data_IF_684734977238
#
_entry.id   IF_684734977238
#
_cell.length_a   1.000
_cell.length_b   1.000
_cell.length_c   1.000
_cell.angle_alpha   90.00
_cell.angle_beta   90.00
_cell.angle_gamma   90.00
#
_symmetry.space_group_name_H-M   'P 1'
#
loop_
_entity.id
_entity.type
_entity.pdbx_description
1 polymer ?
#
# COMPACT_ATOMS: atom_id res chain seq x y z
N UNK A 1 -22.56 10.22 -15.55
CA UNK A 1 -23.55 10.17 -14.53
C UNK A 1 -24.29 9.03 -14.37
N UNK A 2 -24.19 8.00 -14.37
CA UNK A 2 -24.84 6.97 -14.70
C UNK A 2 -25.56 6.55 -13.17
N UNK A 3 -26.82 6.91 -13.00
CA UNK A 3 -27.88 6.55 -12.02
C UNK A 3 -28.33 4.62 -12.04
N UNK A 4 -28.02 4.32 -10.80
CA UNK A 4 -28.45 2.96 -11.21
C UNK A 4 -29.48 3.04 -10.34
N UNK A 5 -30.58 2.98 -10.66
CA UNK A 5 -32.03 2.84 -10.38
C UNK A 5 -32.09 1.69 -9.45
N UNK A 6 -33.35 1.45 -8.40
CA UNK A 6 -33.14 0.43 -7.82
C UNK A 6 -33.51 -1.26 -8.28
N UNK A 7 -32.93 -2.13 -7.85
CA UNK A 7 -33.11 -3.27 -8.52
C UNK A 7 -34.12 -3.84 -8.44
N UNK A 8 -34.94 -4.08 -9.45
CA UNK A 8 -36.29 -5.15 -9.56
C UNK A 8 -35.61 -6.35 -9.58
N UNK A 9 -36.21 -7.85 -8.58
CA UNK A 9 -35.48 -9.51 -9.17
C UNK A 9 -35.86 -9.93 -9.80
N UNK A 10 -35.97 -9.50 -10.90
CA UNK A 10 -37.09 -10.50 -11.79
C UNK A 10 -35.88 -10.77 -13.49
N UNK A 11 -35.14 -11.73 -13.10
CA UNK A 11 -34.20 -12.29 -14.65
C UNK A 11 -33.20 -11.34 -15.35
N UNK A 12 -32.45 -11.48 -14.50
CA UNK A 12 -31.04 -11.88 -15.19
C UNK A 12 -30.55 -13.35 -15.67
N UNK A 13 -31.12 -13.65 -16.43
CA UNK A 13 -30.56 -15.07 -16.96
C UNK A 13 -29.08 -15.18 -16.59
N UNK A 14 -29.01 -15.05 -15.07
CA UNK A 14 -27.86 -16.26 -14.84
C UNK A 14 -28.26 -17.93 -14.47
N UNK A 15 -27.64 -18.75 -15.33
CA UNK A 15 -27.84 -20.17 -15.20
C UNK A 15 -27.55 -20.74 -13.81
N UNK A 16 -28.77 -20.71 -13.58
CA UNK A 16 -28.74 -20.74 -11.91
C UNK A 16 -27.99 -21.85 -11.79
N UNK A 17 -26.72 -21.95 -11.09
CA UNK A 17 -25.74 -22.81 -10.49
C UNK A 17 -26.38 -22.85 -8.95
N UNK A 18 -27.14 -24.30 -8.27
CA UNK A 18 -28.22 -23.86 -7.10
C UNK A 18 -26.62 -24.00 -6.23
N UNK A 19 -25.49 -23.87 -6.25
CA UNK A 19 -24.35 -23.89 -6.03
C UNK A 19 -23.95 -22.52 -5.34
N UNK A 20 -24.05 -21.32 -6.16
CA UNK A 20 -23.62 -20.17 -5.67
C UNK A 20 -24.30 -19.30 -5.18
N UNK A 21 -25.96 -19.36 -4.95
CA UNK A 21 -26.59 -18.40 -4.45
C UNK A 21 -26.59 -17.50 -3.67
N UNK A 22 -26.05 -18.20 -2.50
CA UNK A 22 -25.64 -17.37 -1.59
C UNK A 22 -24.21 -16.80 -1.57
N UNK A 23 -23.25 -16.66 -2.90
CA UNK A 23 -22.05 -16.46 -2.97
C UNK A 23 -22.01 -15.08 -3.73
N UNK A 24 -21.08 -14.24 -3.38
CA UNK A 24 -20.24 -13.30 -4.15
C UNK A 24 -19.65 -14.04 -5.31
N UNK A 25 -19.98 -13.23 -6.77
CA UNK A 25 -19.07 -13.83 -8.09
C UNK A 25 -19.07 -12.88 -8.75
N UNK A 26 -17.53 -13.02 -9.39
CA UNK A 26 -17.36 -11.94 -10.59
C UNK A 26 -17.98 -12.72 -11.83
N UNK A 27 -18.47 -11.79 -12.73
CA UNK A 27 -18.94 -12.34 -14.00
C UNK A 27 -18.17 -11.13 -14.77
N UNK A 28 -17.76 -11.78 -16.25
CA UNK A 28 -17.27 -10.84 -17.25
C UNK A 28 -18.35 -10.46 -18.22
N UNK A 29 -18.77 -9.34 -18.35
CA UNK A 29 -19.71 -8.58 -19.63
C UNK A 29 -18.49 -8.99 -20.79
N UNK A 30 -19.06 -10.09 -21.85
CA UNK A 30 -18.65 -10.11 -23.27
C UNK A 30 -19.14 -9.58 -24.12
N UNK A 31 -20.53 -9.51 -24.11
CA UNK A 31 -21.45 -8.61 -25.60
C UNK A 31 -22.90 -8.33 -24.88
N UNK A 32 -23.18 -7.36 -25.56
CA UNK A 32 -24.51 -6.63 -25.09
C UNK A 32 -24.97 -6.13 -26.56
N UNK A 33 -25.69 -7.10 -27.30
CA UNK A 33 -26.47 -7.03 -28.42
C UNK A 33 -27.56 -5.97 -28.15
N UNK A 34 -28.11 -5.14 -29.29
CA UNK A 34 -28.74 -4.28 -29.39
C UNK A 34 -30.25 -4.76 -28.94
N UNK A 35 -30.54 -6.23 -29.16
CA UNK A 35 -31.99 -6.73 -29.12
C UNK A 35 -31.68 -6.96 -27.96
N UNK A 36 -31.23 -7.39 -26.99
CA UNK A 36 -30.70 -7.94 -25.80
C UNK A 36 -31.37 -6.66 -24.76
N UNK A 37 -32.22 -6.90 -23.65
CA UNK A 37 -32.32 -6.59 -22.59
C UNK A 37 -31.34 -6.17 -21.36
N UNK A 38 -30.71 -7.22 -21.48
CA UNK A 38 -29.57 -7.64 -20.50
C UNK A 38 -28.28 -8.17 -21.18
N UNK A 39 -27.21 -8.00 -20.65
CA UNK A 39 -25.86 -8.05 -21.38
C UNK A 39 -25.49 -9.77 -21.61
N UNK A 40 -24.81 -9.96 -22.26
CA UNK A 40 -24.19 -11.57 -22.41
C UNK A 40 -22.89 -11.93 -21.65
N UNK A 41 -22.27 -12.69 -20.61
CA UNK A 41 -21.40 -12.58 -19.79
C UNK A 41 -21.15 -14.27 -19.44
N UNK A 42 -19.52 -14.71 -18.86
CA UNK A 42 -19.21 -15.45 -18.85
C UNK A 42 -18.80 -15.38 -16.79
N UNK A 43 -19.12 -16.48 -16.05
CA UNK A 43 -18.99 -16.61 -14.62
C UNK A 43 -17.22 -16.36 -14.47
N UNK A 44 -16.36 -16.11 -13.67
CA UNK A 44 -15.17 -16.34 -13.55
C UNK A 44 -14.54 -16.73 -12.36
N UNK A 45 -14.86 -16.30 -11.35
CA UNK A 45 -14.97 -16.75 -9.86
C UNK A 45 -16.04 -16.68 -8.71
N UNK A 46 -16.06 -17.28 -7.37
CA UNK A 46 -16.28 -16.93 -6.23
C UNK A 46 -15.72 -15.95 -5.97
N UNK A 47 -15.88 -14.98 -4.79
CA UNK A 47 -15.34 -14.23 -4.28
C UNK A 47 -15.29 -14.47 -2.65
N UNK A 48 -16.21 -15.47 -2.19
CA UNK A 48 -16.92 -15.34 -0.87
C UNK A 48 -18.31 -15.58 -0.40
N UNK A 49 -18.58 -16.26 0.67
CA UNK A 49 -20.32 -16.21 0.87
C UNK A 49 -21.05 -14.64 1.18
N UNK A 50 -22.12 -14.13 1.22
CA UNK A 50 -22.77 -13.15 1.25
C UNK A 50 -22.39 -12.95 2.39
N UNK A 51 -22.09 -11.71 2.92
CA UNK A 51 -21.80 -11.81 4.94
C UNK A 51 -20.95 -11.87 5.43
N UNK A 52 -20.08 -12.86 4.04
CA UNK A 52 -18.59 -13.40 5.32
C UNK A 52 -17.81 -12.05 4.93
N UNK A 53 -16.99 -11.83 5.74
CA UNK A 53 -15.85 -10.64 5.94
C UNK A 53 -14.86 -10.72 4.90
N UNK A 54 -14.34 -11.44 4.71
CA UNK A 54 -13.23 -11.95 3.65
C UNK A 54 -13.83 -11.78 1.93
N UNK A 55 -15.04 -12.23 2.15
CA UNK A 55 -15.94 -12.31 0.59
C UNK A 55 -15.93 -10.85 0.51
N UNK A 56 -16.68 -9.92 1.52
CA UNK A 56 -17.14 -8.87 0.98
C UNK A 56 -16.02 -7.37 1.16
N UNK A 57 -14.62 -7.65 1.52
CA UNK A 57 -13.74 -7.17 1.86
C UNK A 57 -13.11 -7.68 -0.33
N UNK A 58 -13.36 -8.41 -0.32
CA UNK A 58 -12.68 -9.35 -1.62
C UNK A 58 -13.57 -8.44 -2.78
N UNK A 59 -14.80 -8.58 -2.40
CA UNK A 59 -15.89 -7.58 -3.04
C UNK A 59 -15.44 -6.19 -3.62
N UNK A 60 -15.01 -5.23 -2.62
CA UNK A 60 -14.83 -4.21 -2.58
C UNK A 60 -13.55 -3.90 -3.35
N UNK A 61 -12.94 -4.86 -3.34
CA UNK A 61 -11.34 -4.33 -4.09
C UNK A 61 -11.51 -4.76 -5.25
N UNK A 62 -12.05 -5.83 -5.36
CA UNK A 62 -12.75 -6.25 -7.24
C UNK A 62 -13.29 -4.80 -7.84
N UNK A 63 -14.43 -4.57 -7.53
CA UNK A 63 -15.19 -3.59 -7.55
C UNK A 63 -14.48 -2.08 -7.59
N UNK A 64 -13.49 -1.83 -6.90
CA UNK A 64 -12.91 -0.41 -7.21
C UNK A 64 -11.51 -0.84 -7.85
N UNK A 65 -11.35 -2.10 -8.38
CA UNK A 65 -10.16 -2.58 -9.78
C UNK A 65 -9.08 -2.31 -8.56
N UNK A 66 -8.88 -2.47 -7.27
CA UNK A 66 -7.80 -2.79 -6.11
C UNK A 66 -7.23 -4.17 -6.49
N UNK A 67 -5.96 -3.61 -6.95
CA UNK A 67 -5.07 -5.16 -7.34
C UNK A 67 -4.27 -5.48 -6.21
N UNK A 68 -4.59 -6.98 -5.26
CA UNK A 68 -3.84 -6.96 -4.21
C UNK A 68 -2.72 -8.12 -4.56
N UNK A 69 -2.49 -7.92 -5.54
CA UNK A 69 -1.05 -9.55 -6.03
C UNK A 69 -0.06 -9.23 -5.14
N UNK A 70 0.16 -10.20 -4.86
CA UNK A 70 1.97 -10.29 -4.14
C UNK A 70 2.27 -9.71 -5.24
N UNK A 71 4.42 -8.81 -5.09
CA UNK A 71 5.26 -8.98 -5.48
C UNK A 71 5.53 -10.29 -6.23
N UNK A 72 5.83 -10.47 -7.20
CA UNK A 72 6.26 -11.05 -8.45
C UNK A 72 7.76 -11.53 -8.15
N UNK A 73 8.71 -12.44 -8.00
CA UNK A 73 9.98 -12.79 -7.94
C UNK A 73 10.67 -11.59 -8.84
N UNK A 74 10.81 -11.50 -9.89
CA UNK A 74 11.45 -10.77 -10.83
C UNK A 74 11.10 -9.25 -10.22
N UNK A 75 10.05 -8.75 -9.76
CA UNK A 75 9.95 -7.55 -8.83
C UNK A 75 10.66 -7.64 -7.64
N UNK A 76 10.96 -8.32 -7.26
CA UNK A 76 11.70 -8.69 -5.56
C UNK A 76 13.00 -9.00 -5.52
N UNK A 77 13.11 -9.49 -6.66
CA UNK A 77 15.03 -9.29 -7.25
C UNK A 77 15.36 -7.94 -7.35
N UNK A 78 14.58 -7.12 -7.84
CA UNK A 78 15.53 -5.89 -7.57
C UNK A 78 15.93 -4.60 -6.09
N UNK A 79 14.98 -5.67 -5.16
CA UNK A 79 14.98 -4.89 -3.87
C UNK A 79 16.40 -5.43 -3.51
N UNK A 80 17.26 -4.58 -2.50
CA UNK A 80 18.59 -5.58 -1.59
C UNK A 80 17.90 -6.50 -0.23
N UNK A 81 18.47 -7.12 -0.78
CA UNK A 81 18.03 -8.55 0.54
C UNK A 81 18.88 -7.88 1.81
N UNK A 82 17.78 -7.65 2.83
CA UNK A 82 17.87 -7.02 4.16
C UNK A 82 17.27 -8.37 5.01
N UNK A 83 17.83 -8.90 5.93
CA UNK A 83 17.59 -9.87 6.60
C UNK A 83 18.42 -9.83 8.05
N UNK A 84 17.70 -10.08 9.43
CA UNK A 84 18.68 -10.49 10.31
C UNK A 84 19.95 -10.87 10.47
N UNK A 85 20.14 -11.72 9.65
CA UNK A 85 21.88 -12.41 9.08
C UNK A 85 22.87 -11.83 7.86
N UNK A 86 21.55 -10.28 7.57
CA UNK A 86 22.61 -9.71 6.57
C UNK A 86 21.88 -8.67 6.45
N UNK A 87 21.84 -7.68 7.24
CA UNK A 87 21.28 -6.33 7.39
C UNK A 87 21.90 -5.78 6.14
N UNK A 88 20.92 -4.66 5.62
CA UNK A 88 21.07 -3.78 4.44
C UNK A 88 21.76 -2.57 5.13
N UNK A 89 23.33 -2.19 4.64
CA UNK A 89 23.58 -0.96 5.04
C UNK A 89 23.59 0.02 3.56
N UNK A 90 23.83 1.30 4.17
CA UNK A 90 24.22 2.58 3.15
C UNK A 90 25.84 2.49 2.30
N UNK A 91 26.15 2.20 1.30
CA UNK A 91 27.75 1.70 0.28
C UNK A 91 28.75 3.22 1.03
N UNK A 92 29.72 2.87 1.25
CA UNK A 92 30.81 3.80 1.59
C UNK A 92 30.68 4.91 0.81
N UNK A 93 30.43 4.66 -0.69
CA UNK A 93 30.21 5.40 -1.74
C UNK A 93 29.01 6.41 -1.40
N UNK A 94 28.47 6.06 -1.10
CA UNK A 94 26.87 6.57 -0.94
C UNK A 94 27.11 7.91 0.28
N UNK A 95 27.78 7.21 1.50
CA UNK A 95 28.08 7.86 2.51
C UNK A 95 28.89 9.05 2.31
N UNK A 96 29.98 8.86 1.19
CA UNK A 96 30.92 10.40 0.45
C UNK A 96 29.97 11.02 -0.58
N UNK A 97 28.70 10.59 -1.11
CA UNK A 97 28.31 11.98 -2.08
C UNK A 97 27.12 12.34 -1.49
N UNK A 98 26.34 12.43 -0.32
CA UNK A 98 25.60 12.18 0.42
C UNK A 98 26.15 13.51 2.01
N UNK A 99 25.62 14.64 2.46
CA UNK A 99 25.33 15.12 3.85
C UNK A 99 25.45 14.15 4.91
N UNK A 100 26.28 13.92 5.42
CA UNK A 100 26.16 12.93 6.58
C UNK A 100 25.73 13.85 8.00
N UNK A 101 24.34 13.62 8.44
CA UNK A 101 23.67 14.98 9.55
C UNK A 101 23.40 13.85 10.38
N UNK A 102 23.77 12.55 10.73
CA UNK A 102 23.49 11.59 11.79
C UNK A 102 24.23 11.79 13.10
N UNK A 103 25.19 12.76 13.15
CA UNK A 103 25.94 13.10 14.25
C UNK A 103 25.85 14.53 14.89
N UNK A 104 24.90 15.33 13.83
CA UNK A 104 25.03 16.81 13.96
C UNK A 104 23.55 17.26 13.94
N UNK A 105 22.74 16.41 14.13
CA UNK A 105 21.22 16.96 13.99
C UNK A 105 20.51 15.53 14.93
N UNK A 106 19.66 16.14 16.26
CA UNK A 106 18.64 14.77 16.85
C UNK A 106 17.64 14.90 15.51
N UNK A 107 17.29 13.46 15.36
CA UNK A 107 16.03 13.26 14.61
C UNK A 107 15.38 12.48 14.72
N UNK A 108 13.83 13.20 14.78
CA UNK A 108 13.11 12.19 15.17
C UNK A 108 11.64 12.07 14.42
N UNK A 109 11.11 11.11 14.28
CA UNK A 109 9.52 11.33 13.75
C UNK A 109 8.58 11.10 14.91
N UNK A 110 7.25 11.43 14.17
CA UNK A 110 6.05 12.01 14.69
C UNK A 110 5.05 10.97 14.44
N UNK A 111 4.96 9.73 14.63
CA UNK A 111 3.87 8.42 14.46
C UNK A 111 3.08 8.27 14.87
N UNK A 112 1.58 7.39 14.60
CA UNK A 112 0.75 7.03 15.22
C UNK A 112 1.44 5.86 16.03
N UNK A 113 0.80 5.03 16.53
CA UNK A 113 1.57 3.85 17.57
C UNK A 113 1.09 2.83 16.69
N UNK A 114 2.43 1.92 16.40
CA UNK A 114 2.40 0.78 15.32
C UNK A 114 2.32 0.88 14.02
N UNK A 115 2.59 2.74 13.53
CA UNK A 115 3.04 2.68 12.13
C UNK A 115 4.66 1.89 12.26
N UNK A 116 4.55 1.60 10.89
CA UNK A 116 5.37 0.61 10.15
C UNK A 116 6.13 1.14 9.33
N UNK A 117 5.33 1.97 8.50
CA UNK A 117 5.96 2.89 7.18
C UNK A 117 6.42 4.28 7.75
N UNK A 118 7.30 4.58 8.19
CA UNK A 118 8.27 5.89 8.60
C UNK A 118 8.25 6.70 7.68
N UNK A 119 7.90 7.31 7.00
CA UNK A 119 8.02 7.87 5.47
C UNK A 119 8.90 9.37 5.34
N UNK A 120 8.77 10.14 6.91
CA UNK A 120 9.45 11.15 7.23
C UNK A 120 9.90 11.66 8.77
N UNK A 121 11.04 12.21 8.90
CA UNK A 121 11.65 12.77 9.78
C UNK A 121 11.65 14.58 10.30
N UNK A 122 11.89 14.85 11.47
CA UNK A 122 12.00 16.45 11.74
C UNK A 122 13.55 16.33 12.73
N UNK A 123 14.03 17.53 12.08
CA UNK A 123 14.79 17.59 13.07
C UNK A 123 14.93 19.39 13.41
N UNK A 124 15.05 19.88 14.57
CA UNK A 124 15.28 20.93 15.02
C UNK A 124 16.29 21.44 15.90
N UNK A 125 17.29 22.73 15.39
CA UNK A 125 18.16 23.26 16.34
C UNK A 125 18.22 24.48 16.35
N UNK A 126 18.73 25.49 17.39
CA UNK A 126 18.72 26.70 17.26
C UNK A 126 20.61 27.20 17.04
N UNK A 127 20.74 28.22 15.66
CA UNK A 127 22.03 28.32 15.06
C UNK A 127 22.80 29.44 16.38
N UNK A 128 23.85 29.73 15.97
CA UNK A 128 24.68 30.62 16.85
C UNK A 128 24.22 32.24 16.22
N UNK A 129 23.41 32.55 15.27
CA UNK A 129 22.58 33.77 15.57
C UNK A 129 21.78 34.20 15.64
N UNK A 130 21.42 32.95 16.62
CA UNK A 130 19.46 32.99 17.19
C UNK A 130 18.21 32.41 16.38
N UNK A 131 19.21 32.22 15.28
CA UNK A 131 17.78 31.58 14.61
C UNK A 131 17.62 30.30 14.35
N UNK A 132 16.64 29.59 14.08
CA UNK A 132 16.36 28.00 14.35
C UNK A 132 16.84 27.82 12.97
N UNK A 133 16.58 26.50 12.78
CA UNK A 133 17.18 25.72 11.78
C UNK A 133 16.41 24.00 11.83
N UNK A 134 15.18 24.34 10.76
CA UNK A 134 14.34 23.14 10.50
C UNK A 134 14.46 21.94 9.84
N UNK A 135 15.09 21.22 9.74
CA UNK A 135 14.87 20.06 9.03
C UNK A 135 13.72 19.06 8.95
N UNK A 136 13.43 18.99 7.19
CA UNK A 136 12.34 17.58 6.98
C UNK A 136 12.67 17.08 6.52
N UNK A 137 13.16 15.96 6.48
CA UNK A 137 14.13 14.50 6.21
C UNK A 137 12.72 13.36 5.59
N UNK A 138 12.44 13.59 4.39
CA UNK A 138 11.98 12.38 3.41
C UNK A 138 12.56 11.25 2.73
N UNK A 139 12.08 9.68 3.75
CA UNK A 139 12.40 8.37 2.82
C UNK A 139 13.08 8.55 1.38
N UNK A 140 14.58 8.29 1.45
CA UNK A 140 15.26 8.23 -0.37
C UNK A 140 14.59 7.07 -0.86
N UNK A 141 13.08 6.95 -1.36
CA UNK A 141 12.88 5.63 -2.10
C UNK A 141 13.62 5.70 -3.02
N UNK A 142 14.11 6.71 -4.10
CA UNK A 142 14.44 6.80 -5.43
C UNK A 142 16.24 6.14 -5.48
N UNK A 143 16.89 6.24 -4.32
CA UNK A 143 17.63 5.51 -4.34
C UNK A 143 17.20 3.81 -5.07
N UNK A 144 16.20 3.14 -4.33
CA UNK A 144 16.09 2.10 -4.37
C UNK A 144 15.32 1.10 -5.78
N UNK A 145 14.31 2.45 -6.07
CA UNK A 145 13.43 2.41 -7.29
C UNK A 145 13.79 2.93 -8.22
N UNK A 146 14.68 2.57 -9.17
CA UNK A 146 15.30 3.13 -10.65
C UNK A 146 14.21 3.20 -11.54
N UNK A 147 13.91 4.02 -12.55
CA UNK A 147 13.11 4.14 -13.77
C UNK A 147 13.23 3.25 -14.68
N UNK A 148 11.89 2.86 -14.59
CA UNK A 148 11.43 1.51 -15.50
C UNK A 148 11.69 0.37 -14.74
N UNK A 149 12.12 -0.04 -13.83
CA UNK A 149 12.59 -0.87 -13.16
C UNK A 149 11.34 -1.58 -13.15
N UNK A 150 11.01 -3.12 -12.66
CA UNK A 150 9.62 -3.99 -12.69
C UNK A 150 9.02 -3.23 -11.58
N UNK A 151 9.71 -3.42 -10.71
CA UNK A 151 9.49 -2.35 -9.15
C UNK A 151 8.27 -1.26 -9.39
N UNK A 152 9.60 -0.60 -10.29
CA UNK A 152 8.95 0.96 -10.44
C UNK A 152 7.61 1.40 -11.39
N UNK A 153 7.62 -0.05 -12.44
CA UNK A 153 5.97 0.06 -13.27
C UNK A 153 5.05 -0.45 -12.65
N UNK A 154 5.17 -1.81 -11.17
CA UNK A 154 4.11 -2.05 -10.33
C UNK A 154 4.00 -0.95 -9.29
N UNK A 155 4.65 -0.16 -9.23
CA UNK A 155 4.55 1.19 -8.21
C UNK A 155 3.50 2.57 -8.92
N UNK A 156 3.75 2.47 -10.10
CA UNK A 156 3.03 3.13 -11.22
C UNK A 156 1.58 2.42 -11.08
N UNK A 157 1.49 1.07 -11.27
CA UNK A 157 -0.05 0.74 -11.54
C UNK A 157 -0.47 0.45 -10.37
N UNK A 158 -0.02 0.41 -9.16
CA UNK A 158 -0.83 0.80 -7.80
C UNK A 158 -1.32 2.17 -7.47
N UNK A 159 -0.41 3.15 -7.86
CA UNK A 159 -0.52 4.27 -7.27
C UNK A 159 -0.41 4.52 -6.22
N UNK A 160 -0.98 4.17 -5.14
CA UNK A 160 -1.33 4.61 -3.88
C UNK A 160 -1.64 3.16 -3.35
N UNK A 161 -1.18 3.42 -1.47
CA UNK A 161 -1.18 2.47 -0.74
C UNK A 161 -2.67 2.46 -0.09
N UNK A 162 -3.77 1.31 0.06
CA UNK A 162 -4.68 1.82 0.24
C UNK A 162 -4.94 0.32 1.80
N UNK A 163 -5.61 1.26 2.45
CA UNK A 163 -5.42 1.00 4.28
C UNK A 163 -7.12 0.27 4.45
N UNK A 164 -7.26 -0.62 4.70
CA UNK A 164 -8.93 -1.15 4.75
C UNK A 164 -8.46 -1.38 6.59
N UNK A 165 -9.76 -0.35 6.91
CA UNK A 165 -10.29 -0.87 8.36
C UNK A 165 -10.10 -2.48 9.02
N UNK A 166 -9.60 -2.97 9.81
CA UNK A 166 -9.39 -4.13 10.86
C UNK A 166 -10.41 -4.79 11.25
N UNK A 167 -11.05 -5.94 10.80
CA UNK A 167 -12.14 -6.47 11.34
C UNK A 167 -12.31 -6.81 13.01
N UNK A 168 -11.25 -7.21 13.14
CA UNK A 168 -10.91 -7.67 14.65
C UNK A 168 -11.33 -6.73 15.55
N UNK A 169 -10.87 -5.48 15.50
CA UNK A 169 -10.99 -4.12 16.05
C UNK A 169 -12.88 -3.98 15.90
N UNK A 170 -13.44 -3.90 14.99
CA UNK A 170 -15.16 -4.23 14.78
C UNK A 170 -15.90 -4.67 15.40
N UNK A 171 -15.30 -6.38 16.11
CA UNK A 171 -16.50 -7.71 16.60
C UNK A 171 -15.64 -7.02 18.01
N UNK A 172 -14.72 -6.43 18.49
CA UNK A 172 -14.41 -6.48 19.61
C UNK A 172 -14.95 -5.23 20.41
N UNK A 173 -15.45 -3.96 19.46
CA UNK A 173 -16.09 -2.93 20.58
C UNK A 173 -17.07 -3.03 20.86
N UNK A 174 -17.83 -4.16 20.79
CA UNK A 174 -19.08 -4.46 21.53
C UNK A 174 -18.86 -4.63 22.90
N UNK A 175 -17.75 -4.76 24.16
CA UNK A 175 -17.78 -4.89 25.37
C UNK A 175 -16.45 -3.92 26.33
N UNK A 176 -15.35 -3.77 25.91
CA UNK A 176 -14.30 -2.78 26.84
C UNK A 176 -13.65 -1.79 25.96
N UNK A 177 -13.78 -0.61 26.59
CA UNK A 177 -12.83 -0.11 26.48
C UNK A 177 -11.53 -0.40 26.89
N UNK A 178 -10.70 -0.31 25.69
CA UNK A 178 -9.17 -1.43 25.32
C UNK A 178 -8.32 -0.26 24.47
N UNK A 179 -6.93 0.01 24.73
CA UNK A 179 -6.14 1.04 23.88
C UNK A 179 -6.25 0.63 22.67
N UNK A 180 -6.24 1.36 21.70
CA UNK A 180 -6.26 1.09 20.26
C UNK A 180 -5.24 0.94 19.72
N UNK A 181 -4.84 -0.70 19.35
CA UNK A 181 -3.85 -1.28 18.84
C UNK A 181 -4.66 -1.03 17.22
N UNK A 182 -4.51 -0.21 16.24
CA UNK A 182 -4.80 -0.14 14.90
C UNK A 182 -4.25 -1.08 14.31
N UNK A 183 -4.41 -2.14 13.90
CA UNK A 183 -3.47 -3.58 13.18
C UNK A 183 -4.38 -3.15 11.13
N UNK A 184 -3.48 -2.35 10.79
CA UNK A 184 -3.96 -2.06 9.69
C UNK A 184 -4.11 -3.07 8.47
N UNK A 185 -5.14 -3.61 7.56
CA UNK A 185 -5.18 -4.70 6.71
C UNK A 185 -4.06 -4.47 5.76
N UNK A 186 -3.53 -4.28 5.00
CA UNK A 186 -2.60 -4.40 4.19
C UNK A 186 -2.90 -4.82 2.95
N UNK A 187 -2.92 -4.33 1.66
CA UNK A 187 -2.95 -5.19 0.04
C UNK A 187 -2.01 -6.06 0.14
N UNK A 188 -0.78 -6.33 0.81
CA UNK A 188 -0.02 -7.81 0.66
C UNK A 188 -0.24 -7.85 2.32
N UNK A 189 -0.47 -9.69 2.40
CA UNK A 189 -0.02 -10.04 3.82
C UNK A 189 1.24 -11.06 3.67
N UNK A 190 2.00 -10.32 3.07
CA UNK A 190 4.17 -10.84 2.77
C UNK A 190 4.99 -9.33 3.08
N UNK A 191 5.85 -9.54 2.60
CA UNK A 191 7.30 -8.48 2.49
C UNK A 191 6.72 -7.47 1.73
N UNK A 192 6.42 -6.46 2.64
CA UNK A 192 5.75 -5.00 1.27
C UNK A 192 7.25 -4.22 1.11
N UNK A 193 7.06 -3.82 -0.03
CA UNK A 193 7.85 -2.97 -0.53
C UNK A 193 8.57 -2.10 0.51
N UNK A 194 7.45 -0.84 1.39
CA UNK A 194 7.40 -0.33 2.37
C UNK A 194 8.49 -1.08 3.44
N UNK A 195 8.28 -2.26 3.76
CA UNK A 195 9.19 -3.32 4.97
C UNK A 195 10.63 -3.60 4.40
N UNK A 196 10.80 -3.62 3.48
CA UNK A 196 12.29 -3.15 2.74
C UNK A 196 12.74 -2.08 2.62
N UNK A 197 11.91 -0.81 2.67
CA UNK A 197 12.11 1.09 2.84
C UNK A 197 12.42 1.02 4.52
N UNK A 198 11.47 0.39 5.29
CA UNK A 198 11.67 0.13 6.42
C UNK A 198 12.96 0.30 7.41
N UNK A 199 13.92 -0.22 6.89
CA UNK A 199 15.28 0.28 7.36
C UNK A 199 16.32 0.88 6.61
N UNK A 200 15.28 2.09 6.24
CA UNK A 200 15.96 3.30 5.39
C UNK A 200 16.50 4.79 5.93
N UNK A 201 16.22 4.02 7.55
CA UNK A 201 16.49 5.42 8.15
C UNK A 201 17.89 6.17 8.00
N UNK A 202 18.64 5.27 7.47
CA UNK A 202 20.08 5.70 7.30
C UNK A 202 20.17 6.63 6.24
N UNK A 203 19.64 6.89 4.77
CA UNK A 203 19.86 7.60 3.42
C UNK A 203 18.32 8.86 4.26
N UNK A 204 17.74 8.60 4.64
CA UNK A 204 17.21 10.04 5.43
C UNK A 204 17.55 10.88 5.73
N UNK A 205 18.76 10.63 6.23
CA UNK A 205 19.70 11.07 6.92
C UNK A 205 21.02 11.79 5.94
N UNK A 206 20.95 10.98 4.59
CA UNK A 206 21.76 11.69 4.21
C UNK A 206 21.14 11.99 2.49
N UNK A 207 21.65 13.66 3.12
CA UNK A 207 21.00 14.70 1.94
C UNK A 207 21.48 14.86 0.65
N UNK A 208 21.10 15.29 -0.27
CA UNK A 208 21.51 15.20 -1.96
C UNK A 208 21.66 16.64 -2.13
N UNK A 209 22.40 17.30 -1.29
CA UNK A 209 22.65 19.11 -2.12
C UNK A 209 24.39 18.92 -2.76
N UNK A 210 24.27 18.99 -4.22
CA UNK A 210 25.18 19.93 -4.44
C UNK A 210 24.82 20.15 -5.99
N UNK A 211 23.80 19.94 -6.33
CA UNK A 211 23.02 20.36 -7.75
C UNK A 211 22.47 21.56 -8.13
N UNK A 212 22.45 22.74 -6.90
CA UNK A 212 21.74 24.06 -7.54
C UNK A 212 22.36 24.93 -7.11
N UNK A 213 23.83 25.02 -7.10
CA UNK A 213 24.35 26.09 -7.02
C UNK A 213 25.42 26.64 -8.20
N UNK A 214 24.80 26.94 -8.84
CA UNK A 214 25.17 27.37 -10.10
C UNK A 214 24.51 29.08 -10.58
#
# INVERSE_FOLDING_TARGET
MLQIGPLNPALVHIVFFPSVQDFRVVVRIDSWETTSVYPNGHFVRVLGRIGDLEGEIATILVENSINVVPFSEAQMCEMPVNTAENPWKVSPKEEQERRDLRSTHLVFSIDPKGCEDVDDALSVRTLNNGNLELGVHIADVTHFVAPNSYIDVEARTRATTYYLADPQLAQEVKGKVIEEEHQEYRQTKGRSLYTLLEEIRDLALLDVSDSYAM
#
